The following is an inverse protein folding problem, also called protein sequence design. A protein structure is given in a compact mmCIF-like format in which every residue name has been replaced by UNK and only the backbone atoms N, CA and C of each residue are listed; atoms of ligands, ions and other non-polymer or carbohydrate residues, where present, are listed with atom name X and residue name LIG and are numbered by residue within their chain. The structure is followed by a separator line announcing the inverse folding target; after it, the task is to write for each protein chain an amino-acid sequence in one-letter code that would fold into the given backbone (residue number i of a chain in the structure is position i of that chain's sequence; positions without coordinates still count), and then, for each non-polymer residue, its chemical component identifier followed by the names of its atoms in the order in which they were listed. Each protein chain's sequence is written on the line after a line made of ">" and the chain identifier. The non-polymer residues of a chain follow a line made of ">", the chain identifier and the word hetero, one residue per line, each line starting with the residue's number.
data_IF_588249550372
#
_entry.id   IF_588249550372
#
_cell.length_a   1.000
_cell.length_b   1.000
_cell.length_c   1.000
_cell.angle_alpha   90.00
_cell.angle_beta   90.00
_cell.angle_gamma   90.00
#
_symmetry.space_group_name_H-M   'P 1'
#
loop_
_entity.id
_entity.type
_entity.pdbx_description
1 polymer ?
#
# COMPACT_ATOMS: atom_id res chain seq x y z
N UNK A 1 9.22 -46.82 -38.04
CA UNK A 1 9.16 -46.11 -38.93
C UNK A 1 10.09 -44.74 -38.48
N UNK A 2 10.82 -44.49 -38.60
CA UNK A 2 12.08 -43.48 -38.44
C UNK A 2 11.28 -41.99 -38.46
N UNK A 3 11.18 -40.96 -37.20
CA UNK A 3 10.52 -39.55 -38.08
C UNK A 3 12.32 -38.78 -37.28
N UNK A 4 12.48 -38.53 -38.41
CA UNK A 4 13.61 -37.20 -38.54
C UNK A 4 13.34 -36.22 -37.75
N UNK A 5 14.52 -35.58 -36.84
CA UNK A 5 14.29 -34.06 -36.37
C UNK A 5 14.52 -33.11 -37.41
N UNK A 6 14.07 -32.04 -37.76
CA UNK A 6 14.77 -30.60 -38.62
C UNK A 6 15.65 -29.63 -37.85
N UNK A 7 16.87 -29.43 -38.34
CA UNK A 7 17.58 -28.49 -38.04
C UNK A 7 17.36 -27.41 -37.69
N UNK A 8 17.95 -26.71 -36.79
CA UNK A 8 18.03 -25.19 -36.49
C UNK A 8 18.23 -24.57 -37.75
N UNK A 9 17.94 -23.43 -38.40
CA UNK A 9 18.58 -22.24 -39.18
C UNK A 9 18.30 -20.68 -38.19
N UNK A 10 19.24 -20.37 -37.70
CA UNK A 10 19.24 -18.95 -37.52
C UNK A 10 19.62 -18.16 -38.65
N UNK A 11 19.27 -16.59 -38.98
CA UNK A 11 20.11 -15.65 -39.46
C UNK A 11 20.98 -14.83 -38.24
N UNK A 12 21.97 -14.77 -38.66
CA UNK A 12 23.01 -13.55 -37.95
C UNK A 12 22.70 -12.34 -38.99
N UNK A 13 21.83 -11.40 -38.14
CA UNK A 13 22.45 -9.61 -38.56
C UNK A 13 23.39 -9.42 -37.57
N UNK A 14 24.88 -9.11 -37.74
CA UNK A 14 25.65 -8.66 -37.46
C UNK A 14 25.39 -7.46 -38.21
N UNK A 15 24.93 -5.82 -37.47
CA UNK A 15 25.19 -4.50 -38.53
C UNK A 15 25.63 -3.27 -36.99
N UNK A 16 26.88 -3.44 -37.36
CA UNK A 16 27.74 -2.15 -36.61
C UNK A 16 26.94 -0.71 -36.15
N UNK A 17 27.59 -0.77 -35.33
CA UNK A 17 26.76 0.94 -34.34
C UNK A 17 27.91 2.15 -35.62
N UNK A 18 26.89 3.45 -35.20
CA UNK A 18 27.93 4.58 -36.40
C UNK A 18 28.84 5.14 -35.08
N UNK A 19 29.41 5.78 -35.23
CA UNK A 19 30.79 6.28 -34.31
C UNK A 19 29.94 7.39 -33.37
N UNK A 20 30.55 7.00 -32.01
CA UNK A 20 30.77 8.38 -31.27
C UNK A 20 31.19 9.96 -31.49
N UNK A 21 30.30 11.08 -32.14
CA UNK A 21 30.96 12.42 -31.96
C UNK A 21 31.20 12.90 -30.58
N UNK A 22 32.52 13.56 -30.32
CA UNK A 22 32.80 14.34 -29.62
C UNK A 22 32.09 15.46 -29.55
N UNK A 23 30.96 16.37 -28.90
CA UNK A 23 30.96 17.20 -28.35
C UNK A 23 31.25 18.18 -27.39
N UNK A 24 32.51 19.18 -27.69
CA UNK A 24 33.00 19.89 -26.45
C UNK A 24 31.83 20.43 -25.51
N UNK A 25 32.02 21.08 -24.42
CA UNK A 25 31.61 21.83 -23.30
C UNK A 25 31.64 23.08 -23.55
N UNK A 26 30.64 23.83 -23.42
CA UNK A 26 30.41 25.25 -23.23
C UNK A 26 30.77 25.86 -22.21
N UNK A 27 31.11 26.92 -21.97
CA UNK A 27 31.64 27.39 -20.65
C UNK A 27 30.68 27.81 -19.69
N UNK A 28 30.76 27.97 -18.26
CA UNK A 28 30.14 28.70 -17.00
C UNK A 28 29.78 29.87 -17.44
N UNK A 29 28.20 30.52 -17.47
CA UNK A 29 28.17 31.83 -17.36
C UNK A 29 27.98 31.89 -15.64
N UNK A 30 28.06 33.08 -15.40
CA UNK A 30 28.32 33.99 -13.93
C UNK A 30 26.81 34.28 -12.70
N UNK A 31 26.83 34.57 -11.47
CA UNK A 31 26.28 34.70 -10.82
C UNK A 31 25.67 35.56 -10.80
N UNK A 32 24.07 35.35 -11.51
CA UNK A 32 22.68 36.72 -11.73
C UNK A 32 21.87 35.89 -10.03
N UNK A 33 21.32 37.15 -9.69
CA UNK A 33 20.69 37.33 -8.30
C UNK A 33 19.07 37.77 -8.93
N UNK A 34 17.89 36.67 -8.48
CA UNK A 34 16.64 36.35 -8.87
C UNK A 34 16.13 37.09 -7.92
N UNK A 35 15.68 38.59 -8.35
CA UNK A 35 14.28 39.30 -7.27
C UNK A 35 12.96 38.23 -7.14
N UNK A 36 12.29 38.20 -6.73
CA UNK A 36 10.81 38.42 -5.82
C UNK A 36 10.73 36.66 -5.54
N UNK A 37 10.84 36.90 -4.24
CA UNK A 37 10.03 35.09 -4.70
C UNK A 37 8.45 35.26 -3.36
N UNK A 38 7.52 35.45 -4.21
CA UNK A 38 6.32 35.46 -3.58
C UNK A 38 6.31 33.80 -2.58
N UNK A 39 5.70 34.31 -1.84
CA UNK A 39 4.91 33.56 -0.52
C UNK A 39 4.45 32.01 -1.65
N UNK A 40 5.13 30.65 -1.26
CA UNK A 40 5.15 29.18 -1.52
C UNK A 40 3.25 30.04 -0.68
N UNK A 41 2.21 29.20 -1.81
CA UNK A 41 1.13 29.21 -1.50
C UNK A 41 0.59 28.00 -0.29
N UNK A 42 -0.12 28.21 0.75
CA UNK A 42 0.39 27.54 2.24
C UNK A 42 -0.70 25.99 1.60
N UNK A 43 -0.03 25.17 1.84
CA UNK A 43 -0.24 23.73 1.81
C UNK A 43 -1.44 24.02 2.88
N UNK A 44 -2.67 24.09 2.45
CA UNK A 44 -3.54 23.57 3.81
C UNK A 44 -3.37 22.12 5.07
N UNK A 45 -2.90 22.33 5.68
CA UNK A 45 -2.35 21.34 6.77
C UNK A 45 -3.79 20.20 6.90
N UNK A 46 -3.80 19.38 6.20
CA UNK A 46 -4.72 18.37 6.55
C UNK A 46 -4.40 17.79 7.35
N UNK A 47 -6.00 17.81 8.57
CA UNK A 47 -5.94 17.11 9.64
C UNK A 47 -5.45 15.51 9.68
N UNK A 48 -5.53 15.17 10.87
CA UNK A 48 -4.59 13.73 10.75
C UNK A 48 -6.12 13.24 11.36
N UNK A 49 -5.78 11.93 11.04
CA UNK A 49 -7.11 10.80 11.41
C UNK A 49 -7.38 10.27 12.96
N UNK A 50 -5.89 10.64 13.85
CA UNK A 50 -6.47 10.46 15.28
C UNK A 50 -5.33 11.37 15.87
N UNK A 51 -5.56 12.03 17.15
CA UNK A 51 -5.22 12.53 17.56
C UNK A 51 -4.84 12.21 18.96
N UNK A 52 -3.22 11.86 19.51
CA UNK A 52 -2.94 10.95 20.98
C UNK A 52 -3.47 11.77 22.02
N UNK A 53 -3.97 11.05 23.38
CA UNK A 53 -4.52 11.06 24.32
C UNK A 53 -4.25 10.23 25.01
N UNK A 54 -2.76 10.25 26.05
CA UNK A 54 -2.05 9.41 26.59
C UNK A 54 -1.96 7.91 25.75
N UNK A 55 -2.46 7.05 26.50
CA UNK A 55 -2.94 5.56 25.38
C UNK A 55 -3.87 5.64 24.68
N UNK A 56 -4.41 6.50 24.65
CA UNK A 56 -5.92 6.32 23.29
C UNK A 56 -5.13 7.54 22.17
N UNK A 57 -5.89 6.60 21.20
CA UNK A 57 -6.28 7.87 19.80
C UNK A 57 -7.10 8.01 19.46
N UNK A 58 -8.34 8.95 19.72
CA UNK A 58 -9.07 9.92 19.59
C UNK A 58 -9.12 10.23 17.81
N UNK A 59 -10.21 9.28 17.46
CA UNK A 59 -10.74 9.59 16.18
C UNK A 59 -11.27 10.82 15.54
N UNK A 60 -10.88 11.57 14.53
CA UNK A 60 -11.28 13.02 13.94
C UNK A 60 -12.43 12.52 12.72
N UNK A 61 -13.33 13.35 12.82
CA UNK A 61 -14.17 12.77 12.31
C UNK A 61 -14.59 12.83 10.75
N UNK A 62 -13.43 13.04 10.18
CA UNK A 62 -13.28 12.80 8.82
C UNK A 62 -12.23 11.21 8.98
N UNK A 63 -12.30 10.13 9.82
CA UNK A 63 -11.83 9.11 10.17
C UNK A 63 -12.95 7.87 9.87
N UNK A 64 -13.99 8.43 9.48
CA UNK A 64 -15.20 7.35 9.11
C UNK A 64 -15.00 6.20 7.98
N UNK A 65 -16.01 5.03 7.86
CA UNK A 65 -15.69 4.66 6.86
C UNK A 65 -16.69 5.11 5.79
N UNK A 66 -16.28 4.37 4.20
CA UNK A 66 -17.33 4.79 3.32
C UNK A 66 -18.47 4.26 4.04
N UNK A 67 -18.68 2.90 4.29
CA UNK A 67 -19.85 1.94 4.77
C UNK A 67 -21.01 2.29 5.90
N UNK A 68 -20.40 3.44 6.78
CA UNK A 68 -21.37 3.98 7.55
C UNK A 68 -20.59 5.44 8.38
N UNK A 69 -20.69 6.77 8.63
CA UNK A 69 -20.08 7.31 9.32
C UNK A 69 -20.22 7.35 10.59
N UNK A 70 -20.90 6.27 11.44
CA UNK A 70 -20.41 5.85 12.39
C UNK A 70 -19.33 4.83 12.92
N UNK A 71 -18.90 4.25 11.99
CA UNK A 71 -17.92 3.36 11.91
C UNK A 71 -16.49 3.96 11.21
N UNK A 72 -15.44 3.66 12.30
CA UNK A 72 -13.57 3.84 11.52
C UNK A 72 -13.81 2.93 9.92
N UNK A 73 -12.85 4.34 9.45
CA UNK A 73 -12.65 2.86 8.11
C UNK A 73 -11.28 2.30 8.63
N UNK A 74 -11.61 0.66 8.03
CA UNK A 74 -10.71 -0.27 8.72
C UNK A 74 -9.21 -0.43 8.16
N UNK A 75 -8.69 0.17 6.75
CA UNK A 75 -7.21 0.63 6.79
C UNK A 75 -6.78 1.27 7.86
N UNK A 76 -7.28 2.74 8.61
CA UNK A 76 -6.71 2.91 10.02
C UNK A 76 -6.40 2.32 11.16
N UNK A 77 -7.14 1.00 11.43
CA UNK A 77 -6.64 0.06 12.43
C UNK A 77 -5.28 -0.50 12.12
N UNK A 78 -5.62 -0.88 10.60
CA UNK A 78 -3.92 -1.84 10.21
C UNK A 78 -2.72 -0.60 10.45
N UNK A 79 -2.98 0.58 10.18
CA UNK A 79 -2.19 1.41 10.23
C UNK A 79 -1.81 1.97 11.32
N UNK A 80 -2.56 1.95 12.36
CA UNK A 80 -2.10 2.07 13.93
C UNK A 80 -1.88 1.17 14.53
N UNK A 81 -1.90 -0.52 13.99
CA UNK A 81 -1.12 -1.79 14.41
C UNK A 81 0.19 -1.60 14.02
N UNK A 82 -0.07 -1.22 12.38
CA UNK A 82 1.93 -1.37 12.02
C UNK A 82 2.41 0.02 12.42
N UNK A 83 1.89 1.01 12.85
CA UNK A 83 2.85 2.23 13.51
C UNK A 83 3.29 1.59 14.92
N UNK A 84 2.35 0.80 15.62
CA UNK A 84 2.71 0.35 16.99
C UNK A 84 3.29 -0.25 17.34
N UNK A 85 3.52 -1.76 16.12
CA UNK A 85 4.39 -2.85 16.05
C UNK A 85 5.81 -1.65 15.48
N UNK A 86 6.00 -0.91 14.46
CA UNK A 86 7.25 -0.64 14.30
C UNK A 86 7.87 0.34 15.24
N UNK A 87 7.36 1.45 15.45
CA UNK A 87 7.82 2.01 17.07
C UNK A 87 8.02 1.16 18.12
N UNK A 88 7.84 0.20 17.89
CA UNK A 88 8.21 -0.77 19.75
C UNK A 88 9.14 -2.14 19.14
N UNK A 89 9.30 -2.28 18.07
CA UNK A 89 9.83 -3.85 17.79
C UNK A 89 10.57 -3.36 16.43
N UNK A 90 10.65 -2.03 15.59
CA UNK A 90 11.63 -2.49 14.37
C UNK A 90 13.07 -2.41 14.80
N UNK A 91 14.20 -2.77 13.83
CA UNK A 91 15.32 -3.16 14.27
C UNK A 91 15.60 -2.81 12.31
N UNK A 92 16.87 -2.05 12.48
CA UNK A 92 17.59 -2.17 10.51
C UNK A 92 18.06 -3.12 10.24
N UNK A 93 18.26 -3.87 10.98
CA UNK A 93 18.48 -5.32 10.07
C UNK A 93 17.02 -6.68 10.12
N UNK A 94 16.26 -5.75 10.74
CA UNK A 94 14.81 -6.62 10.49
C UNK A 94 14.01 -5.86 9.12
N UNK A 95 13.29 -6.45 8.23
CA UNK A 95 12.31 -6.20 7.55
C UNK A 95 10.96 -7.00 7.93
N UNK A 96 9.94 -5.69 7.65
CA UNK A 96 8.84 -6.07 7.86
C UNK A 96 7.98 -7.46 6.57
N UNK A 97 8.27 -8.15 6.81
CA UNK A 97 7.97 -9.37 5.86
C UNK A 97 7.03 -9.38 5.45
N UNK A 98 5.96 -9.75 6.32
CA UNK A 98 4.36 -9.81 6.45
C UNK A 98 3.87 -9.30 7.54
N UNK A 99 2.45 -8.76 7.17
CA UNK A 99 1.60 -8.23 7.92
C UNK A 99 0.00 -8.43 8.15
N UNK A 100 -0.55 -9.30 8.74
CA UNK A 100 -1.92 -9.86 8.66
C UNK A 100 -3.25 -8.50 9.35
N UNK A 101 -3.76 -7.88 8.71
CA UNK A 101 -4.94 -7.62 9.45
C UNK A 101 -6.03 -8.33 9.83
N UNK A 102 -6.60 -8.83 10.87
CA UNK A 102 -7.76 -9.37 10.75
C UNK A 102 -8.92 -8.49 11.53
N UNK A 103 -9.90 -7.99 10.64
CA UNK A 103 -11.52 -7.02 11.39
C UNK A 103 -12.20 -7.33 10.96
N UNK A 104 -12.23 -8.62 12.65
CA UNK A 104 -13.49 -9.50 13.10
C UNK A 104 -14.91 -8.81 13.18
N UNK A 105 -14.67 -7.58 13.66
CA UNK A 105 -15.74 -6.97 14.32
C UNK A 105 -16.14 -5.18 13.83
N UNK A 106 -17.32 -4.89 14.14
CA UNK A 106 -17.61 -3.66 13.83
C UNK A 106 -16.15 -2.55 14.68
N UNK A 107 -16.19 -1.41 13.76
CA UNK A 107 -15.24 -1.09 14.49
C UNK A 107 -16.19 1.41 14.91
N UNK A 108 -16.18 1.14 15.60
CA UNK A 108 -16.95 2.39 16.05
C UNK A 108 -15.93 3.69 15.72
N UNK A 109 -16.63 4.98 16.06
CA UNK A 109 -15.88 5.68 15.82
C UNK A 109 -16.19 6.66 17.88
N UNK A 110 -14.80 5.29 18.40
CA UNK A 110 -14.78 5.13 19.46
C UNK A 110 -13.18 6.05 19.81
N UNK A 111 -12.41 6.39 20.80
CA UNK A 111 -10.83 6.33 20.94
C UNK A 111 -10.58 4.96 21.04
N UNK A 112 -9.21 4.54 20.14
CA UNK A 112 -9.00 3.23 20.18
C UNK A 112 -7.69 3.19 21.51
N UNK A 113 -7.04 1.80 22.04
CA UNK A 113 -5.72 1.51 21.75
C UNK A 113 -5.30 0.68 20.98
N UNK A 114 -3.84 0.38 21.12
CA UNK A 114 -2.89 -1.25 20.39
C UNK A 114 -2.08 -1.06 21.31
N UNK A 115 -2.68 -2.40 21.60
CA UNK A 115 -1.21 -3.40 22.78
C UNK A 115 -0.32 -4.11 21.89
N UNK A 116 1.05 -3.98 22.00
CA UNK A 116 1.35 -5.13 21.52
C UNK A 116 2.43 -6.04 22.22
N UNK A 117 2.47 -7.04 21.66
CA UNK A 117 3.27 -8.24 22.10
C UNK A 117 4.02 -8.86 21.12
N UNK A 118 5.42 -9.21 21.59
CA UNK A 118 6.91 -10.07 21.21
C UNK A 118 5.54 -11.49 21.27
N UNK A 119 5.39 -12.37 20.38
CA UNK A 119 5.46 -13.88 19.88
C UNK A 119 6.49 -14.64 19.86
N UNK A 120 7.59 -14.23 19.34
CA UNK A 120 8.88 -14.55 19.03
C UNK A 120 10.14 -13.28 19.14
N UNK A 121 11.03 -13.77 19.36
CA UNK A 121 12.32 -12.82 19.38
C UNK A 121 13.56 -13.39 18.98
N UNK A 122 13.79 -13.93 17.64
CA UNK A 122 14.75 -14.69 17.46
C UNK A 122 15.60 -14.13 16.65
N UNK A 123 17.07 -14.51 16.38
CA UNK A 123 18.26 -13.95 15.22
C UNK A 123 17.75 -13.35 13.96
N UNK A 124 17.04 -14.36 13.38
CA UNK A 124 16.29 -14.14 12.14
C UNK A 124 15.01 -13.99 11.72
N UNK A 125 14.37 -14.17 12.74
CA UNK A 125 12.47 -14.64 13.01
C UNK A 125 12.17 -13.71 13.81
N UNK A 126 11.49 -12.23 13.62
CA UNK A 126 10.62 -11.78 14.86
C UNK A 126 9.32 -11.87 14.78
N UNK A 127 8.71 -12.46 15.57
CA UNK A 127 6.93 -11.95 15.51
C UNK A 127 6.39 -11.13 16.49
N UNK A 128 5.77 -10.50 16.14
CA UNK A 128 5.02 -9.35 16.73
C UNK A 128 2.92 -9.59 16.62
N UNK A 129 2.51 -9.59 17.84
CA UNK A 129 1.11 -9.08 17.45
C UNK A 129 0.96 -7.87 18.04
N UNK A 130 -0.50 -7.51 17.59
CA UNK A 130 -1.05 -5.83 18.02
C UNK A 130 -2.55 -6.67 18.36
N UNK A 131 -3.37 -5.73 19.61
CA UNK A 131 -4.57 -5.87 19.45
C UNK A 131 -5.28 -4.60 19.59
N UNK A 132 -6.27 -4.47 18.97
CA UNK A 132 -6.81 -2.70 18.95
C UNK A 132 -8.25 -2.91 19.60
N UNK A 133 -8.37 -2.38 20.42
CA UNK A 133 -9.57 -2.33 21.45
C UNK A 133 -10.12 -0.86 21.63
N UNK A 134 -11.00 -0.27 21.38
CA UNK A 134 -12.11 0.21 22.57
C UNK A 134 -12.76 0.13 23.64
N UNK A 135 -13.48 0.97 24.28
CA UNK A 135 -14.64 0.55 25.47
C UNK A 135 -15.52 -0.73 25.56
N UNK A 136 -15.67 -0.96 24.15
CA UNK A 136 -16.41 -1.83 23.70
C UNK A 136 -15.86 -3.59 23.55
N UNK A 137 -14.68 -3.59 23.71
CA UNK A 137 -13.50 -4.60 23.56
C UNK A 137 -12.87 -4.93 22.73
N UNK A 138 -12.26 -5.38 22.49
CA UNK A 138 -11.55 -6.07 21.30
C UNK A 138 -12.55 -5.94 19.77
N UNK A 139 -11.78 -5.16 18.55
CA UNK A 139 -12.05 -4.92 17.47
C UNK A 139 -11.22 -5.28 16.23
N UNK A 140 -9.99 -5.92 16.40
CA UNK A 140 -8.98 -5.61 15.34
C UNK A 140 -7.83 -6.64 15.97
N UNK A 141 -7.29 -7.60 15.40
CA UNK A 141 -5.97 -7.82 15.62
C UNK A 141 -5.08 -7.87 14.32
N UNK A 142 -3.33 -7.44 14.47
CA UNK A 142 -2.78 -7.48 13.59
C UNK A 142 -1.14 -8.75 14.20
N UNK A 143 -0.84 -9.21 13.22
CA UNK A 143 0.61 -10.53 13.22
C UNK A 143 1.26 -9.98 11.92
N UNK A 144 2.61 -9.33 13.07
CA UNK A 144 3.53 -9.38 11.73
C UNK A 144 4.31 -10.27 11.70
N UNK A 145 5.41 -10.51 10.64
CA UNK A 145 6.81 -11.44 10.91
C UNK A 145 7.71 -10.38 10.39
N UNK A 146 8.88 -9.94 10.92
CA UNK A 146 10.27 -9.47 10.59
C UNK A 146 11.28 -11.05 10.52
N UNK A 147 11.93 -10.49 9.49
CA UNK A 147 13.03 -11.49 8.92
C UNK A 147 14.11 -10.26 8.63
N UNK A 148 15.33 -11.27 8.86
CA UNK A 148 16.38 -10.37 8.79
C UNK A 148 16.69 -10.56 7.53
N UNK A 149 17.43 -9.52 7.12
CA UNK A 149 18.01 -9.24 5.66
C UNK A 149 19.10 -9.96 5.41
N UNK A 150 19.61 -10.24 3.92
CA UNK A 150 20.57 -11.21 3.51
C UNK A 150 21.29 -10.82 2.46
N UNK A 151 21.88 -11.69 1.63
CA UNK A 151 22.02 -11.47 0.08
C UNK A 151 21.49 -12.50 -0.37
N UNK A 152 21.46 -11.82 -1.95
CA UNK A 152 19.83 -13.04 -2.46
C UNK A 152 21.30 -13.95 -3.08
N UNK A 153 20.66 -14.83 -2.78
CA UNK A 153 21.08 -16.04 -3.29
C UNK A 153 21.48 -16.23 -4.94
N UNK A 154 22.88 -16.79 -5.63
CA UNK A 154 23.06 -16.87 -6.92
C UNK A 154 21.45 -17.32 -7.87
N UNK A 155 20.92 -18.27 -7.87
CA UNK A 155 20.13 -18.87 -8.52
C UNK A 155 18.84 -18.43 -8.04
N UNK A 156 18.62 -17.56 -8.57
CA UNK A 156 17.06 -16.60 -8.51
C UNK A 156 15.81 -17.22 -9.09
N UNK A 157 14.72 -17.62 -8.65
CA UNK A 157 13.37 -17.63 -9.01
C UNK A 157 13.25 -16.37 -10.48
N UNK A 158 12.36 -16.25 -11.25
CA UNK A 158 11.83 -15.09 -12.35
C UNK A 158 10.99 -14.77 -11.16
N UNK A 159 11.37 -13.31 -11.04
CA UNK A 159 10.65 -12.03 -10.71
C UNK A 159 9.37 -11.65 -10.92
N UNK A 160 7.81 -11.24 -10.43
CA UNK A 160 7.04 -10.74 -10.98
C UNK A 160 7.62 -9.02 -11.93
N UNK A 161 7.44 -9.54 -13.27
CA UNK A 161 8.06 -7.91 -14.03
C UNK A 161 7.20 -7.01 -13.47
N UNK A 162 7.70 -5.66 -13.55
CA UNK A 162 7.37 -4.45 -13.47
C UNK A 162 5.89 -4.12 -14.26
N UNK A 163 4.88 -3.42 -13.99
CA UNK A 163 3.80 -2.83 -14.79
C UNK A 163 4.47 -2.03 -15.94
N UNK A 164 3.48 -1.42 -16.70
CA UNK A 164 3.83 -0.17 -17.62
C UNK A 164 3.08 0.74 -17.21
N UNK A 165 2.60 0.87 -16.26
CA UNK A 165 2.18 2.05 -15.70
C UNK A 165 2.94 3.26 -15.07
N UNK A 166 3.36 4.17 -15.53
CA UNK A 166 4.02 5.54 -15.00
C UNK A 166 3.25 6.10 -14.42
N UNK A 167 4.06 6.61 -12.84
CA UNK A 167 3.55 7.54 -11.82
C UNK A 167 2.89 8.41 -12.45
N UNK A 168 1.62 8.96 -11.83
CA UNK A 168 0.77 9.87 -12.14
C UNK A 168 1.54 11.71 -12.66
N UNK A 169 1.09 12.58 -13.13
CA UNK A 169 1.78 13.91 -12.92
C UNK A 169 0.40 14.79 -13.08
N UNK A 170 0.33 15.37 -12.12
CA UNK A 170 -0.60 16.33 -11.69
C UNK A 170 -1.67 15.66 -10.53
N UNK A 171 -2.90 16.52 -10.16
CA UNK A 171 -3.41 15.89 -9.27
C UNK A 171 -4.68 14.99 -9.58
N UNK A 172 -5.01 13.69 -9.09
CA UNK A 172 -6.49 13.14 -9.36
C UNK A 172 -7.36 13.72 -9.93
N UNK A 173 -8.03 13.04 -10.61
CA UNK A 173 -9.59 13.58 -10.94
C UNK A 173 -10.30 13.79 -9.82
N UNK A 174 -11.30 14.49 -9.91
CA UNK A 174 -12.20 14.66 -8.81
C UNK A 174 -13.50 13.59 -8.77
N UNK A 175 -13.23 12.41 -7.77
CA UNK A 175 -14.39 11.40 -7.45
C UNK A 175 -15.95 11.86 -7.66
N UNK A 176 -16.48 11.52 -8.11
CA UNK A 176 -17.84 11.13 -8.20
C UNK A 176 -18.82 10.25 -7.13
N UNK A 177 -19.24 11.16 -6.18
CA UNK A 177 -19.62 10.53 -5.03
C UNK A 177 -18.53 10.54 -3.60
N UNK A 178 -17.99 9.64 -3.47
CA UNK A 178 -17.54 9.40 -1.98
C UNK A 178 -16.10 9.75 -2.31
N UNK A 179 -15.65 11.20 -1.13
CA UNK A 179 -14.17 11.93 -1.66
C UNK A 179 -13.73 10.94 -0.58
N UNK A 180 -12.34 10.29 -1.09
CA UNK A 180 -11.23 9.53 -0.40
C UNK A 180 -10.30 10.65 0.00
N UNK A 181 -10.34 9.98 1.39
CA UNK A 181 -9.35 11.06 2.56
C UNK A 181 -7.78 11.25 2.22
N UNK A 182 -7.74 10.62 0.64
CA UNK A 182 -6.42 9.83 0.29
C UNK A 182 -6.71 10.61 -1.51
N UNK A 183 -5.43 10.30 -2.45
CA UNK A 183 -5.50 10.87 -3.50
C UNK A 183 -4.98 9.17 -4.33
N UNK A 184 -6.16 9.35 -5.53
CA UNK A 184 -6.59 8.20 -6.07
C UNK A 184 -5.96 8.21 -7.58
N UNK A 185 -5.53 8.05 -8.69
CA UNK A 185 -5.22 8.03 -10.02
C UNK A 185 -5.52 6.82 -10.80
N UNK A 186 -7.06 6.51 -10.97
CA UNK A 186 -7.37 5.44 -11.60
C UNK A 186 -6.74 5.43 -13.22
N UNK A 187 -6.51 3.94 -13.28
CA UNK A 187 -6.12 3.10 -14.80
C UNK A 187 -7.24 2.97 -15.14
N UNK A 188 -7.86 3.99 -16.96
CA UNK A 188 -9.16 3.54 -17.39
C UNK A 188 -8.85 2.22 -17.82
N UNK A 189 -9.88 1.42 -17.56
CA UNK A 189 -10.57 -0.01 -18.05
C UNK A 189 -9.28 -1.28 -17.92
N UNK A 190 -8.65 -0.50 -16.51
CA UNK A 190 -7.88 -1.70 -15.88
C UNK A 190 -7.86 -2.03 -14.60
N UNK A 191 -8.02 -2.82 -13.75
CA UNK A 191 -7.94 -2.79 -12.46
C UNK A 191 -6.56 -2.59 -11.75
N UNK A 192 -6.79 -1.21 -12.04
CA UNK A 192 -5.43 -1.13 -11.62
C UNK A 192 -5.53 0.76 -11.15
N UNK A 193 -4.39 1.23 -9.71
CA UNK A 193 -4.79 2.67 -9.76
C UNK A 193 -3.03 3.07 -8.82
N UNK A 194 -3.09 4.32 -8.84
CA UNK A 194 -1.89 4.46 -7.87
C UNK A 194 -2.63 5.48 -7.04
N UNK A 195 -1.99 5.41 -5.40
CA UNK A 195 -2.89 5.85 -4.46
C UNK A 195 -1.53 6.75 -3.47
N UNK A 196 -1.79 7.54 -3.23
CA UNK A 196 -1.00 8.50 -2.36
C UNK A 196 -1.79 9.40 -1.10
N UNK A 197 -1.35 8.62 0.16
CA UNK A 197 -1.52 9.26 1.51
C UNK A 197 -1.22 10.63 1.47
N UNK A 198 -2.09 11.77 1.83
CA UNK A 198 -1.47 13.32 2.00
C UNK A 198 -2.18 13.67 3.48
N UNK A 199 -2.46 12.99 4.77
CA UNK A 199 -2.88 13.76 5.95
C UNK A 199 -1.72 12.43 6.46
N UNK A 200 -1.51 12.90 8.00
CA UNK A 200 -0.54 12.41 9.04
C UNK A 200 -1.78 11.29 9.54
N UNK A 201 -1.88 10.12 9.91
CA UNK A 201 -2.38 9.05 10.76
C UNK A 201 -2.51 9.37 12.30
N UNK A 202 -1.70 9.64 12.99
CA UNK A 202 -1.67 10.05 14.35
C UNK A 202 -0.84 11.80 14.57
N UNK A 203 -1.34 12.52 14.98
CA UNK A 203 -1.07 13.97 15.23
C UNK A 203 -0.03 14.55 14.11
N UNK A 204 1.04 15.15 14.39
CA UNK A 204 1.92 15.12 13.06
C UNK A 204 2.67 14.77 12.76
N UNK A 205 3.05 13.24 12.59
CA UNK A 205 4.01 12.11 12.52
C UNK A 205 3.83 11.84 10.89
N UNK A 206 4.76 11.80 10.59
CA UNK A 206 5.06 11.71 9.05
C UNK A 206 4.74 10.13 8.88
N UNK A 207 4.43 9.48 8.14
CA UNK A 207 3.80 8.24 7.54
C UNK A 207 5.39 7.43 7.25
N UNK A 208 5.55 6.52 7.96
CA UNK A 208 6.73 5.69 7.24
C UNK A 208 5.94 4.79 6.46
N UNK A 209 7.15 3.97 5.71
CA UNK A 209 6.61 3.61 4.43
C UNK A 209 5.73 1.92 4.94
N UNK A 210 6.03 1.45 6.20
CA UNK A 210 5.06 0.29 6.73
C UNK A 210 3.62 0.70 6.57
N UNK A 211 3.55 1.74 7.45
CA UNK A 211 2.04 2.48 7.57
C UNK A 211 1.60 2.84 6.68
N UNK A 212 1.98 3.69 5.91
CA UNK A 212 1.45 3.54 4.62
C UNK A 212 1.13 2.85 3.69
N UNK A 213 1.96 1.62 3.97
CA UNK A 213 1.60 0.27 3.14
C UNK A 213 0.25 -0.37 3.67
N UNK A 214 0.78 -0.83 4.68
CA UNK A 214 -1.04 -1.10 5.93
C UNK A 214 -1.87 -0.15 5.29
N UNK A 215 -2.17 1.13 5.56
CA UNK A 215 -3.12 2.13 5.06
C UNK A 215 -3.53 1.68 3.76
N UNK A 216 -3.00 1.14 2.46
CA UNK A 216 -2.77 0.91 1.30
C UNK A 216 -3.85 -0.87 0.85
N UNK A 217 -2.75 -1.43 1.71
CA UNK A 217 -3.86 -2.91 1.97
C UNK A 217 -4.70 -2.46 1.82
N UNK A 218 -5.62 -2.26 2.93
CA UNK A 218 -7.41 -2.41 3.20
C UNK A 218 -7.63 -2.38 1.74
N UNK A 219 -7.25 -1.11 0.99
CA UNK A 219 -7.93 -0.83 -0.44
C UNK A 219 -7.70 -2.17 -1.40
N UNK A 220 -7.42 -2.94 -1.01
CA UNK A 220 -6.89 -4.35 -1.53
C UNK A 220 -8.87 -5.24 -2.06
N UNK A 221 -9.82 -4.62 -1.18
CA UNK A 221 -10.92 -5.08 -0.95
C UNK A 221 -11.97 -4.43 -1.86
N UNK A 222 -11.79 -3.39 -2.13
CA UNK A 222 -12.40 -2.88 -2.37
C UNK A 222 -11.98 -2.79 -4.49
N UNK A 223 -10.78 -2.61 -4.53
CA UNK A 223 -10.04 -2.52 -5.56
C UNK A 223 -10.32 -3.92 -6.56
N UNK A 224 -10.43 -5.46 -5.24
CA UNK A 224 -10.91 -6.11 -6.11
C UNK A 224 -12.32 -6.69 -6.31
N UNK A 225 -13.26 -5.74 -5.89
CA UNK A 225 -14.85 -6.24 -5.88
C UNK A 225 -15.59 -4.97 -6.18
N UNK A 226 -14.42 -3.98 -7.10
CA UNK A 226 -15.38 -2.80 -7.61
C UNK A 226 -16.02 -3.41 -8.80
N UNK A 227 -17.13 -3.01 -9.05
CA UNK A 227 -18.48 -3.60 -10.33
C UNK A 227 -19.25 -2.49 -10.92
N UNK A 228 -19.57 -2.49 -11.65
CA UNK A 228 -20.51 -1.20 -12.21
C UNK A 228 -21.99 -1.56 -11.40
N UNK A 229 -22.33 -1.95 -10.61
CA UNK A 229 -23.45 -1.40 -8.90
C UNK A 229 -22.25 -1.22 -8.05
N UNK A 230 -21.11 -1.10 -7.48
CA UNK A 230 -20.09 -0.52 -6.46
C UNK A 230 -19.59 -2.09 -6.30
N UNK A 231 -19.25 -1.48 -5.02
CA UNK A 231 -18.68 -2.86 -3.94
C UNK A 231 -19.53 -3.25 -3.40
N UNK A 232 -19.56 -4.66 -4.06
CA UNK A 232 -20.55 -5.48 -2.79
C UNK A 232 -20.26 -6.40 -1.94
N UNK A 233 -18.53 -6.37 -1.86
CA UNK A 233 -17.81 -7.12 -0.75
C UNK A 233 -17.00 -6.10 0.47
N UNK A 234 -17.25 -6.63 1.81
CA UNK A 234 -16.73 -6.28 2.80
C UNK A 234 -15.66 -7.21 3.26
N UNK A 235 -14.60 -6.59 3.65
CA UNK A 235 -12.92 -7.45 3.74
C UNK A 235 -13.57 -7.83 5.25
N UNK A 236 -13.26 -9.59 5.31
CA UNK A 236 -12.76 -9.53 6.84
C UNK A 236 -11.68 -9.50 7.37
N UNK A 237 -10.41 -9.42 6.33
CA UNK A 237 -8.87 -9.45 7.01
C UNK A 237 -8.24 -8.52 5.45
N UNK A 238 -7.21 -8.25 5.80
CA UNK A 238 -6.39 -8.34 4.66
C UNK A 238 -4.76 -9.18 5.01
N UNK A 239 -3.55 -9.30 4.28
CA UNK A 239 -2.17 -9.45 4.13
C UNK A 239 -1.47 -9.18 3.12
N UNK A 240 -0.78 -8.20 3.92
CA UNK A 240 0.35 -7.83 3.04
C UNK A 240 1.76 -9.09 2.70
N UNK A 241 2.35 -9.42 1.74
CA UNK A 241 3.57 -10.01 2.23
C UNK A 241 4.38 -9.34 1.07
N UNK A 242 5.74 -8.50 2.34
CA UNK A 242 6.86 -7.59 1.55
C UNK A 242 7.87 -7.98 1.15
N UNK A 243 8.49 -8.20 -0.27
CA UNK A 243 9.87 -8.65 -0.19
C UNK A 243 11.00 -7.33 0.02
N UNK A 244 10.43 -5.92 0.05
CA UNK A 244 11.02 -5.11 0.42
C UNK A 244 10.29 -3.54 1.15
N UNK A 245 10.60 -2.37 1.50
CA UNK A 245 9.52 -1.23 1.55
C UNK A 245 9.37 -0.55 0.32
N UNK A 246 8.62 0.10 0.07
CA UNK A 246 8.31 1.16 -0.41
C UNK A 246 9.16 2.36 -0.66
N UNK A 247 9.59 2.66 -1.86
CA UNK A 247 11.01 3.74 -2.01
C UNK A 247 10.22 4.83 -2.24
N UNK A 248 8.88 4.91 -3.09
CA UNK A 248 7.68 6.40 -3.12
C UNK A 248 6.64 6.26 -1.90
N UNK A 249 6.19 7.63 -2.09
CA UNK A 249 4.78 7.84 -1.31
C UNK A 249 3.53 7.18 -2.43
N UNK A 250 3.96 7.10 -3.66
CA UNK A 250 2.85 6.74 -4.47
C UNK A 250 2.84 4.99 -4.20
N UNK A 251 1.74 4.47 -4.25
CA UNK A 251 1.74 3.19 -3.81
C UNK A 251 0.63 2.83 -5.03
N UNK A 252 1.66 2.00 -6.44
CA UNK A 252 0.42 1.17 -7.24
C UNK A 252 0.33 -0.28 -7.13
N UNK A 253 -1.58 -0.51 -7.09
CA UNK A 253 -1.90 -1.56 -6.63
C UNK A 253 -2.51 -2.46 -8.29
N UNK A 254 -2.21 -2.96 -8.24
CA UNK A 254 -3.06 -4.13 -9.68
C UNK A 254 -3.34 -5.01 -9.05
N UNK A 255 -4.95 -5.34 -9.12
CA UNK A 255 -5.93 -6.58 -8.90
C UNK A 255 -5.53 -7.86 -10.12
N UNK A 256 -4.49 -8.66 -9.59
CA UNK A 256 -4.30 -10.10 -10.10
C UNK A 256 -5.39 -11.14 -9.75
N UNK A 257 -6.14 -11.12 -9.27
CA UNK A 257 -6.62 -12.23 -9.32
C UNK A 257 -8.23 -12.18 -7.94
N UNK A 258 -9.29 -12.69 -8.42
CA UNK A 258 -10.50 -13.07 -7.55
C UNK A 258 -11.08 -14.16 -8.00
N UNK A 259 -11.75 -14.97 -6.88
CA UNK A 259 -12.72 -16.05 -6.24
C UNK A 259 -13.53 -15.57 -5.87
N UNK A 260 -14.56 -16.03 -6.14
CA UNK A 260 -15.75 -16.00 -5.38
C UNK A 260 -17.04 -17.28 -5.61
N UNK A 261 -17.48 -17.42 -3.91
CA UNK A 261 -18.79 -18.41 -4.38
C UNK A 261 -19.03 -18.42 -2.93
N UNK A 262 -20.66 -19.19 -2.92
CA UNK A 262 -21.40 -18.53 -1.91
C UNK A 262 -21.27 -17.46 -0.98
N UNK A 263 -20.97 -16.15 -1.41
CA UNK A 263 -21.46 -15.05 -0.83
C UNK A 263 -19.39 -14.71 -0.18
N UNK A 264 -19.01 -15.83 -0.23
CA UNK A 264 -17.45 -15.63 0.22
C UNK A 264 -16.12 -15.28 -0.99
N UNK A 265 -15.49 -14.68 -0.74
CA UNK A 265 -14.59 -14.21 -1.86
C UNK A 265 -13.28 -13.96 -1.29
N UNK A 266 -11.90 -14.32 -2.34
CA UNK A 266 -11.04 -13.96 -2.25
C UNK A 266 -10.51 -12.90 -3.26
N UNK A 267 -9.49 -12.50 -2.78
CA UNK A 267 -8.41 -11.05 -3.79
C UNK A 267 -7.48 -11.11 -3.92
N UNK A 268 -6.63 -10.95 -4.80
CA UNK A 268 -4.94 -10.77 -4.85
C UNK A 268 -4.52 -9.42 -5.73
N UNK A 269 -3.70 -8.75 -4.97
CA UNK A 269 -3.08 -7.65 -6.01
C UNK A 269 -1.58 -7.62 -5.51
N UNK A 270 -1.35 -7.39 -6.80
CA UNK A 270 0.13 -7.05 -6.42
C UNK A 270 0.55 -5.24 -6.28
N UNK A 271 1.26 -4.87 -5.53
CA UNK A 271 1.61 -3.69 -4.82
C UNK A 271 2.85 -3.30 -5.95
N UNK A 272 2.78 -2.12 -6.20
CA UNK A 272 3.89 -1.55 -6.93
C UNK A 272 4.72 -0.07 -6.35
N UNK A 273 5.63 0.18 -6.36
CA UNK A 273 6.45 1.38 -6.31
C UNK A 273 7.17 2.04 -7.94
N UNK A 274 7.76 3.21 -7.94
CA UNK A 274 8.03 3.52 -8.97
C UNK A 274 9.02 2.92 -9.48
N UNK A 275 9.33 1.81 -8.89
CA UNK A 275 10.81 1.08 -9.29
C UNK A 275 9.85 -0.32 -9.76
N UNK A 276 8.79 -0.92 -9.22
CA UNK A 276 8.11 -1.69 -9.91
C UNK A 276 7.14 -2.52 -8.28
N UNK A 277 7.30 -4.23 -9.10
CA UNK A 277 6.56 -4.68 -7.51
C UNK A 277 7.37 -4.87 -6.46
N UNK A 278 6.66 -4.37 -5.06
CA UNK A 278 7.53 -5.07 -3.82
C UNK A 278 6.42 -6.05 -2.75
N UNK A 279 5.65 -5.61 -2.96
CA UNK A 279 4.68 -6.99 -2.28
C UNK A 279 3.68 -7.45 -3.00
N UNK A 280 3.18 -8.57 -2.31
CA UNK A 280 1.74 -8.76 -2.62
C UNK A 280 0.48 -8.35 -1.43
N UNK A 281 -0.91 -8.12 -1.88
CA UNK A 281 -1.56 -8.22 -0.73
C UNK A 281 -2.78 -9.16 -1.38
N UNK A 282 -3.29 -10.14 -0.33
CA UNK A 282 -4.42 -11.04 0.08
C UNK A 282 -5.76 -10.56 0.66
N UNK A 283 -6.54 -10.87 0.25
CA UNK A 283 -8.00 -10.25 0.97
C UNK A 283 -8.81 -11.11 1.21
N UNK A 284 -9.85 -11.61 2.24
CA UNK A 284 -10.91 -12.33 2.07
C UNK A 284 -12.23 -11.21 2.25
N UNK A 285 -13.06 -11.55 1.96
CA UNK A 285 -14.45 -10.81 1.94
C UNK A 285 -15.86 -11.64 1.96
N UNK A 286 -17.02 -10.99 2.53
CA UNK A 286 -18.16 -11.48 2.49
C UNK A 286 -18.80 -10.75 1.85
N UNK A 287 -19.75 -10.45 1.27
CA UNK A 287 -20.99 -10.19 0.69
C UNK A 287 -21.75 -9.31 1.31
N UNK A 288 -21.60 -7.82 1.07
CA UNK A 288 -22.24 -7.15 2.11
C UNK A 288 -24.12 -6.92 1.35
N UNK A 289 -24.83 -6.90 2.05
CA UNK A 289 -26.60 -7.18 1.40
C UNK A 289 -26.46 -5.58 0.78
N UNK A 290 -25.98 -4.21 1.78
CA UNK A 290 -26.11 -2.94 1.32
C UNK A 290 -24.63 -2.89 0.82
N UNK A 291 -24.58 -2.54 -0.83
CA UNK A 291 -23.83 -2.31 -1.70
C UNK A 291 -22.92 -0.83 -1.25
N UNK A 292 -21.88 -0.60 -1.28
CA UNK A 292 -21.29 0.76 -1.23
C UNK A 292 -21.64 1.04 -2.97
N UNK A 293 -22.82 2.53 -3.57
CA UNK A 293 -22.82 2.97 -4.40
C UNK A 293 -21.76 3.79 -4.51
N UNK A 294 -21.05 3.91 -5.67
CA UNK A 294 -20.18 4.94 -6.22
C UNK A 294 -21.54 6.62 -6.67
#
# INVERSE_FOLDING_TARGET
>A
MRRARPRAVGPSYLRSSPPREDVQEPGRPSRTTWPGGSPLESHSVTSPFFTSQGAEFVPAAHAHSPWSPGMLHGRLLGGLAARAIESRYADPDLHVARLTVDLFRNSPMLPVTVETALVRDGRRIRVADATIRTEQGVIGRVSAVLLRTSEQPENQPVLTDPWDETPPDGPPEPSTGWEPPFEMWWVPGQRRLWMREDRPLVDDEKLTPIVRTALAGDFASPLTSMAEGGVAFINADYTLTLARMPGSELIGMEATGRVAAAGVATGQVTLHDTTGPFGFCVVTALANPVPLRG
#
